data_IF_686112201957
#
_entry.id   IF_686112201957
#
_cell.length_a   1.000
_cell.length_b   1.000
_cell.length_c   1.000
_cell.angle_alpha   90.00
_cell.angle_beta   90.00
_cell.angle_gamma   90.00
#
_symmetry.space_group_name_H-M   'P 1'
#
loop_
_entity.id
_entity.type
_entity.pdbx_description
1 polymer ?
#
# COMPACT_ATOMS: atom_id res chain seq x y z
N UNK A 1 4.98 -13.09 -4.12
CA UNK A 1 4.14 -12.98 -3.32
C UNK A 1 3.28 -13.81 -2.64
N UNK A 2 2.03 -13.51 -1.90
CA UNK A 2 0.81 -14.20 -1.09
C UNK A 2 0.05 -14.13 -1.48
N UNK A 3 -1.05 -14.76 -2.28
CA UNK A 3 -2.33 -14.77 -2.53
C UNK A 3 -3.65 -14.76 -1.79
N UNK A 4 -4.20 -16.27 -1.99
CA UNK A 4 -4.61 -16.65 -0.55
C UNK A 4 -4.33 -17.77 0.20
N UNK A 5 -4.50 -17.87 1.43
CA UNK A 5 -4.41 -18.78 2.08
C UNK A 5 -5.80 -19.96 1.97
N UNK A 6 -5.25 -21.06 1.84
CA UNK A 6 -5.86 -22.59 1.29
C UNK A 6 -6.03 -23.44 2.69
N UNK A 7 -6.80 -24.42 2.67
CA UNK A 7 -6.83 -25.41 3.77
C UNK A 7 -7.02 -27.11 3.10
N UNK A 8 -6.10 -27.89 3.20
CA UNK A 8 -6.19 -29.30 2.66
C UNK A 8 -6.70 -30.08 4.29
N UNK A 9 -8.05 -30.39 3.95
CA UNK A 9 -8.88 -31.18 5.05
C UNK A 9 -9.04 -32.58 5.03
N UNK A 10 -8.33 -33.33 6.32
CA UNK A 10 -8.90 -34.70 6.53
C UNK A 10 -8.90 -35.18 7.42
N UNK A 11 -10.00 -35.89 7.80
CA UNK A 11 -10.99 -36.19 9.12
C UNK A 11 -10.20 -36.01 10.47
N UNK A 12 -8.95 -36.03 10.80
CA UNK A 12 -8.26 -36.01 11.82
C UNK A 12 -7.22 -34.53 12.08
N UNK A 13 -7.10 -33.74 10.69
CA UNK A 13 -5.98 -32.90 10.58
C UNK A 13 -6.37 -32.07 9.59
N UNK A 14 -6.08 -30.73 9.89
CA UNK A 14 -6.46 -29.48 8.69
C UNK A 14 -5.17 -28.72 8.25
N UNK A 15 -4.66 -28.79 7.14
CA UNK A 15 -3.38 -28.29 6.95
C UNK A 15 -3.82 -26.77 6.19
N UNK A 16 -2.89 -25.93 6.95
CA UNK A 16 -3.06 -24.34 6.09
C UNK A 16 -2.02 -24.06 5.31
N UNK A 17 -1.87 -23.94 3.96
CA UNK A 17 -1.54 -23.52 3.10
C UNK A 17 -1.50 -21.67 2.49
N UNK A 18 -0.58 -21.27 2.26
CA UNK A 18 -0.40 -19.47 1.33
C UNK A 18 0.18 -19.95 0.12
N UNK A 19 -0.90 -19.81 -0.50
CA UNK A 19 -0.59 -19.78 -2.31
C UNK A 19 0.72 -18.67 -2.53
N UNK A 20 1.82 -18.69 -2.73
CA UNK A 20 2.98 -18.10 -3.21
C UNK A 20 3.28 -18.14 -4.88
N UNK A 21 3.05 -16.77 -4.95
CA UNK A 21 3.45 -16.64 -6.59
C UNK A 21 5.02 -16.17 -6.75
N UNK A 22 5.55 -16.74 -7.43
CA UNK A 22 7.12 -16.51 -7.43
C UNK A 22 7.16 -16.92 -9.05
N UNK A 23 8.47 -16.99 -9.44
CA UNK A 23 8.42 -18.05 -10.51
C UNK A 23 7.71 -19.44 -11.05
N UNK A 24 7.65 -20.21 -9.96
CA UNK A 24 6.65 -21.37 -9.97
C UNK A 24 6.12 -20.77 -8.66
N UNK A 25 4.31 -21.33 -9.18
CA UNK A 25 3.23 -21.09 -8.25
C UNK A 25 3.09 -22.53 -7.04
N UNK A 26 3.80 -21.82 -5.91
CA UNK A 26 4.14 -23.41 -5.05
C UNK A 26 2.78 -22.87 -3.47
N UNK A 27 2.73 -23.97 -2.84
CA UNK A 27 2.43 -24.20 -2.06
C UNK A 27 2.89 -24.11 -0.38
N UNK A 28 3.19 -22.80 0.16
CA UNK A 28 3.96 -22.69 1.67
C UNK A 28 3.20 -23.08 3.32
N UNK A 29 3.63 -24.27 3.63
CA UNK A 29 3.03 -24.50 4.61
C UNK A 29 2.97 -23.51 6.09
N UNK A 30 1.42 -22.70 6.38
CA UNK A 30 1.21 -21.97 7.08
C UNK A 30 1.54 -22.28 8.75
N UNK A 31 0.26 -23.85 8.79
CA UNK A 31 0.14 -24.35 10.33
C UNK A 31 -0.48 -25.78 10.29
N UNK A 32 -1.21 -26.12 11.24
CA UNK A 32 -1.85 -27.26 11.37
C UNK A 32 -2.61 -27.36 11.77
N UNK A 33 -3.75 -27.64 11.69
CA UNK A 33 -4.93 -27.55 12.98
C UNK A 33 -5.20 -29.13 13.18
N UNK A 34 -5.03 -29.79 14.77
CA UNK A 34 -5.88 -30.86 15.02
C UNK A 34 -7.02 -31.02 15.22
N UNK A 35 -7.01 -33.02 15.30
CA UNK A 35 -8.76 -33.38 15.49
C UNK A 35 -9.68 -32.32 16.22
N UNK A 36 -8.98 -32.06 17.14
CA UNK A 36 -9.89 -31.35 18.15
C UNK A 36 -10.26 -29.45 17.65
N UNK A 37 -9.42 -29.04 16.74
CA UNK A 37 -9.32 -28.06 16.27
C UNK A 37 -9.44 -27.69 14.51
N UNK A 38 -10.18 -28.72 13.85
CA UNK A 38 -10.72 -29.07 12.51
C UNK A 38 -11.92 -28.17 12.03
N UNK A 39 -12.69 -28.05 13.18
CA UNK A 39 -14.34 -27.00 12.95
C UNK A 39 -13.43 -25.88 12.75
N UNK A 40 -12.69 -25.28 13.30
CA UNK A 40 -11.81 -23.82 13.07
C UNK A 40 -10.99 -23.22 11.87
N UNK A 41 -11.52 -24.52 11.21
CA UNK A 41 -10.47 -24.30 9.82
C UNK A 41 -10.95 -23.57 9.05
N UNK A 42 -12.32 -23.14 8.87
CA UNK A 42 -13.15 -22.10 7.65
C UNK A 42 -12.64 -20.61 8.62
N UNK A 43 -12.85 -20.52 9.90
CA UNK A 43 -12.68 -19.48 10.02
C UNK A 43 -11.33 -18.31 10.21
N UNK A 44 -10.15 -20.02 10.62
CA UNK A 44 -8.50 -19.97 10.50
C UNK A 44 -8.66 -18.92 9.02
N UNK A 45 -9.15 -19.77 7.60
CA UNK A 45 -9.20 -19.39 6.00
C UNK A 45 -9.57 -18.23 5.68
N UNK A 46 -10.70 -18.23 6.44
CA UNK A 46 -11.18 -16.54 6.21
C UNK A 46 -11.14 -15.60 6.88
N UNK A 47 -10.29 -15.78 7.94
CA UNK A 47 -9.96 -14.31 8.95
C UNK A 47 -8.05 -14.37 8.56
N UNK A 48 -7.42 -14.99 7.40
CA UNK A 48 -6.09 -15.03 7.16
C UNK A 48 -6.32 -14.25 5.87
N UNK A 49 -8.05 -14.37 5.04
CA UNK A 49 -7.48 -13.98 3.60
C UNK A 49 -8.23 -12.31 4.00
N UNK A 50 -9.16 -12.25 4.54
CA UNK A 50 -9.34 -11.18 4.91
C UNK A 50 -8.51 -10.39 5.68
N UNK A 51 -7.39 -10.79 6.43
CA UNK A 51 -6.00 -10.23 6.68
C UNK A 51 -5.31 -9.62 5.67
N UNK A 52 -5.25 -10.26 4.70
CA UNK A 52 -4.69 -10.03 3.39
C UNK A 52 -5.13 -8.94 2.47
N UNK A 53 -6.56 -9.34 2.36
CA UNK A 53 -7.08 -8.26 1.35
C UNK A 53 -7.48 -6.77 2.16
N UNK A 54 -7.83 -7.06 3.97
CA UNK A 54 -8.12 -5.54 4.25
C UNK A 54 -7.63 -5.53 5.92
N UNK A 55 -6.97 -6.34 6.12
CA UNK A 55 -5.63 -6.66 7.26
C UNK A 55 -6.79 -6.36 8.51
N UNK A 56 -7.60 -6.85 8.68
CA UNK A 56 -8.94 -7.23 9.52
C UNK A 56 -7.96 -8.09 10.76
N UNK A 57 -7.13 -7.26 11.22
CA UNK A 57 -6.46 -7.57 12.81
C UNK A 57 -7.70 -8.47 13.47
N UNK A 58 -8.67 -7.13 13.50
CA UNK A 58 -9.60 -7.75 14.87
C UNK A 58 -9.74 -8.91 14.66
N UNK A 59 -10.29 -9.39 13.35
CA UNK A 59 -11.33 -10.69 13.25
C UNK A 59 -9.89 -11.51 12.95
N UNK A 60 -8.79 -11.40 12.57
CA UNK A 60 -7.77 -12.25 12.82
C UNK A 60 -7.48 -12.78 14.13
N UNK A 61 -7.41 -11.66 15.14
CA UNK A 61 -7.20 -12.23 16.58
C UNK A 61 -8.68 -12.98 17.31
N UNK A 62 -9.51 -12.38 16.56
CA UNK A 62 -10.77 -13.25 17.31
C UNK A 62 -10.26 -14.82 16.70
N UNK A 63 -10.71 -14.67 15.80
CA UNK A 63 -9.89 -16.40 15.51
C UNK A 63 -8.72 -17.22 16.27
N UNK A 64 -7.63 -16.10 16.12
CA UNK A 64 -6.47 -16.84 16.47
C UNK A 64 -6.81 -17.50 18.06
N UNK A 65 -6.55 -16.36 18.12
CA UNK A 65 -6.68 -16.12 20.14
C UNK A 65 -6.90 -17.43 20.59
N UNK A 66 -8.31 -18.04 20.20
CA UNK A 66 -9.15 -19.39 20.42
C UNK A 66 -8.26 -20.34 20.21
N UNK A 67 -7.54 -20.78 19.18
CA UNK A 67 -6.47 -21.41 18.69
C UNK A 67 -5.27 -22.32 19.72
N UNK A 68 -5.05 -23.37 19.64
CA UNK A 68 -4.23 -23.84 20.55
C UNK A 68 -2.71 -23.08 20.14
N UNK A 69 -1.59 -22.32 21.05
CA UNK A 69 -0.48 -21.64 21.10
C UNK A 69 0.47 -22.14 19.94
N UNK A 70 0.71 -23.04 19.35
CA UNK A 70 1.73 -23.61 18.48
C UNK A 70 0.87 -22.98 17.14
N UNK A 71 -0.55 -22.95 17.30
CA UNK A 71 -0.91 -22.50 15.81
C UNK A 71 -1.19 -20.73 15.97
N UNK A 72 -0.96 -20.05 17.16
CA UNK A 72 -1.04 -18.97 16.71
C UNK A 72 0.21 -18.35 17.23
N UNK A 73 1.33 -18.83 17.40
CA UNK A 73 2.88 -18.50 17.49
C UNK A 73 3.25 -18.95 15.66
N UNK A 74 2.80 -20.06 15.22
CA UNK A 74 2.96 -20.22 13.62
C UNK A 74 2.43 -19.37 12.73
N UNK A 75 1.15 -18.90 12.48
CA UNK A 75 0.55 -17.80 11.85
C UNK A 75 1.01 -16.64 12.67
N UNK A 76 1.88 -16.27 13.65
CA UNK A 76 2.21 -14.86 13.96
C UNK A 76 3.38 -14.95 13.07
N UNK A 77 4.36 -15.42 13.14
CA UNK A 77 5.61 -16.16 12.32
C UNK A 77 5.24 -15.81 11.02
N UNK A 78 4.82 -16.84 10.81
CA UNK A 78 4.76 -16.75 9.07
C UNK A 78 3.53 -15.27 8.36
N UNK A 79 2.98 -14.85 8.87
CA UNK A 79 2.31 -13.26 8.72
C UNK A 79 3.56 -12.18 8.92
N UNK A 80 4.32 -11.96 9.65
CA UNK A 80 5.59 -11.24 10.31
C UNK A 80 6.80 -11.47 9.04
N UNK A 81 6.81 -12.95 9.44
CA UNK A 81 8.15 -13.29 8.09
C UNK A 81 8.07 -12.92 6.55
N UNK A 82 6.58 -13.30 5.97
CA UNK A 82 5.90 -13.33 4.23
C UNK A 82 5.39 -12.56 4.03
N UNK A 83 4.17 -11.72 5.13
CA UNK A 83 3.80 -10.40 4.91
C UNK A 83 4.01 -9.82 5.53
N UNK A 84 5.87 -9.39 6.00
CA UNK A 84 5.93 -7.89 6.54
C UNK A 84 5.82 -7.08 5.84
N UNK A 85 5.76 -5.46 6.64
CA UNK A 85 5.46 -4.04 5.91
C UNK A 85 6.74 -4.43 5.19
N UNK A 86 7.00 -3.56 4.18
CA UNK A 86 7.73 -3.59 3.06
C UNK A 86 7.42 -1.94 3.59
N UNK A 87 8.84 -1.30 3.64
CA UNK A 87 9.14 0.53 4.20
C UNK A 87 9.16 1.03 2.62
N UNK A 88 8.00 1.19 2.55
CA UNK A 88 7.54 2.04 1.31
C UNK A 88 6.17 1.37 0.62
N UNK A 89 5.35 0.48 0.92
CA UNK A 89 4.64 -0.49 0.70
C UNK A 89 3.22 0.83 0.94
N UNK A 90 2.34 0.93 -0.27
CA UNK A 90 0.84 1.13 0.11
C UNK A 90 0.51 0.47 1.22
N UNK A 91 -0.27 0.94 2.60
CA UNK A 91 -0.30 0.22 3.86
C UNK A 91 -1.30 -1.08 3.64
N UNK A 92 -2.12 -0.68 4.73
CA UNK A 92 -3.00 -2.24 5.23
C UNK A 92 -3.69 -2.65 4.50
N UNK A 93 -4.14 -2.38 3.05
CA UNK A 93 -5.34 -2.52 2.33
C UNK A 93 -5.24 -2.91 0.97
N UNK A 94 -4.07 -4.24 1.19
CA UNK A 94 -4.26 -5.31 0.07
C UNK A 94 -3.20 -4.96 -0.68
N UNK A 95 -2.51 -5.92 -1.57
CA UNK A 95 -1.61 -5.78 -2.41
C UNK A 95 -1.52 -5.14 -3.70
N UNK A 96 -0.52 -3.88 -4.28
CA UNK A 96 -1.03 -2.91 -5.23
C UNK A 96 0.47 -3.34 -5.82
N UNK A 97 0.42 -3.77 -7.15
CA UNK A 97 1.84 -4.14 -7.95
C UNK A 97 2.27 -2.95 -8.09
N UNK A 98 3.65 -2.74 -8.40
CA UNK A 98 4.59 -1.71 -9.24
C UNK A 98 4.61 -2.07 -10.36
N UNK A 99 3.86 -1.12 -11.36
CA UNK A 99 3.96 -1.27 -12.72
C UNK A 99 5.16 -0.62 -13.60
N UNK A 100 5.33 0.58 -12.96
CA UNK A 100 6.49 1.37 -13.71
C UNK A 100 6.88 2.51 -12.74
N UNK A 101 8.42 2.28 -13.30
CA UNK A 101 9.27 3.16 -12.30
C UNK A 101 10.01 4.51 -13.36
N UNK A 102 9.79 5.55 -13.25
CA UNK A 102 10.01 6.73 -14.18
C UNK A 102 10.85 7.74 -13.25
N UNK A 103 11.57 8.12 -13.85
CA UNK A 103 12.30 9.80 -13.41
C UNK A 103 11.88 10.74 -14.62
N UNK A 104 12.20 11.83 -13.83
CA UNK A 104 11.82 13.36 -14.21
C UNK A 104 12.64 14.04 -13.60
N UNK A 105 13.46 14.70 -14.43
CA UNK A 105 14.78 15.99 -14.08
C UNK A 105 13.67 17.32 -13.92
N UNK A 106 12.35 17.52 -14.16
CA UNK A 106 11.99 18.42 -13.50
C UNK A 106 10.37 18.46 -13.07
N UNK A 107 9.66 18.85 -12.93
CA UNK A 107 8.26 18.88 -12.64
C UNK A 107 7.70 20.12 -13.98
N UNK A 108 8.05 19.49 -15.17
CA UNK A 108 7.25 20.68 -16.20
C UNK A 108 6.07 19.78 -16.99
N UNK A 109 5.51 20.32 -17.76
CA UNK A 109 4.26 19.99 -18.86
C UNK A 109 4.58 18.68 -19.07
N UNK A 110 5.65 17.60 -19.77
CA UNK A 110 5.84 15.98 -19.81
C UNK A 110 5.47 15.65 -18.35
N UNK A 111 5.45 16.24 -17.12
CA UNK A 111 5.74 14.95 -15.81
C UNK A 111 4.20 15.41 -15.38
N UNK A 112 3.71 16.49 -16.00
CA UNK A 112 1.94 16.98 -15.42
C UNK A 112 1.24 15.83 -16.20
N UNK A 113 1.40 16.28 -17.59
CA UNK A 113 0.69 15.00 -18.54
C UNK A 113 0.83 13.38 -18.45
N UNK A 114 2.04 13.06 -17.94
CA UNK A 114 2.03 11.68 -17.16
C UNK A 114 1.09 11.41 -16.59
N UNK A 115 1.44 12.21 -15.42
CA UNK A 115 0.64 12.39 -13.91
C UNK A 115 -1.06 12.28 -14.40
N UNK A 116 -1.42 13.05 -15.37
CA UNK A 116 -2.89 13.32 -15.72
C UNK A 116 -3.28 11.93 -16.39
N UNK A 117 -2.01 11.28 -17.19
CA UNK A 117 -2.74 9.81 -18.19
C UNK A 117 -2.74 9.11 -17.04
N UNK A 118 -1.69 8.91 -16.24
CA UNK A 118 -1.93 7.66 -15.31
C UNK A 118 -3.47 7.92 -13.98
N UNK A 119 -3.28 9.04 -13.93
CA UNK A 119 -4.81 9.05 -13.22
C UNK A 119 -5.94 8.41 -14.23
N UNK A 120 -6.06 9.40 -15.52
CA UNK A 120 -7.27 9.33 -16.01
C UNK A 120 -7.67 7.46 -16.24
N UNK A 121 -6.55 6.64 -16.29
CA UNK A 121 -6.28 5.31 -16.51
C UNK A 121 -6.67 4.79 -15.48
N UNK A 122 -6.73 5.18 -13.97
CA UNK A 122 -6.99 4.71 -12.79
C UNK A 122 -5.45 4.00 -12.23
N UNK A 123 -4.57 4.36 -12.67
CA UNK A 123 -3.61 3.86 -11.95
C UNK A 123 -2.96 4.84 -10.53
N UNK A 124 -2.80 3.87 -9.64
CA UNK A 124 -2.10 4.28 -8.19
C UNK A 124 -0.71 5.24 -8.81
N UNK A 125 -0.83 6.50 -7.93
CA UNK A 125 0.64 6.99 -8.33
C UNK A 125 1.18 7.56 -7.16
N UNK A 126 2.39 7.46 -7.35
CA UNK A 126 3.46 7.77 -6.11
C UNK A 126 4.37 8.41 -6.91
N UNK A 127 4.66 9.94 -6.29
CA UNK A 127 6.23 10.34 -6.83
C UNK A 127 6.27 11.17 -5.28
N UNK A 128 7.83 11.06 -5.19
CA UNK A 128 8.83 12.12 -4.73
C UNK A 128 9.78 12.61 -5.09
N UNK A 129 10.59 13.61 -4.81
CA UNK A 129 11.41 14.34 -4.68
C UNK A 129 12.52 13.83 -4.48
N UNK A 130 14.06 13.93 -5.02
CA UNK A 130 14.91 13.36 -4.51
C UNK A 130 16.42 14.44 -4.90
N UNK A 131 17.31 14.63 -4.52
CA UNK A 131 18.25 15.36 -4.83
C UNK A 131 19.52 14.42 -5.57
N UNK A 132 19.97 14.47 -6.72
CA UNK A 132 20.99 13.70 -7.62
C UNK A 132 21.97 14.72 -7.05
N UNK A 133 23.30 13.67 -7.75
CA UNK A 133 24.55 13.97 -7.72
C UNK A 133 25.24 15.09 -8.26
N UNK A 134 23.95 15.94 -9.47
CA UNK A 134 24.30 17.48 -9.77
C UNK A 134 24.61 18.44 -9.09
N UNK A 135 23.20 18.14 -7.98
CA UNK A 135 22.95 18.96 -6.99
C UNK A 135 21.51 19.47 -7.63
N UNK A 136 20.76 18.92 -8.33
CA UNK A 136 19.51 19.00 -9.09
C UNK A 136 18.23 18.37 -8.73
N UNK A 137 16.81 18.77 -8.33
CA UNK A 137 16.03 18.28 -7.80
C UNK A 137 15.48 17.65 -9.13
N UNK A 138 15.23 15.97 -8.78
CA UNK A 138 15.01 14.93 -9.63
C UNK A 138 13.52 14.60 -8.62
N UNK A 139 12.60 13.92 -9.56
CA UNK A 139 11.39 13.14 -9.17
C UNK A 139 11.20 12.31 -9.66
N UNK A 140 10.85 11.28 -8.66
CA UNK A 140 10.68 9.64 -8.67
C UNK A 140 9.11 9.26 -9.17
N UNK A 141 8.92 8.65 -10.02
CA UNK A 141 7.55 8.55 -10.02
C UNK A 141 7.36 6.98 -10.52
N UNK A 142 6.60 6.36 -9.37
CA UNK A 142 6.25 4.77 -9.39
C UNK A 142 4.43 5.02 -9.97
N UNK A 143 4.38 4.22 -10.51
CA UNK A 143 2.91 3.81 -10.89
C UNK A 143 2.45 2.28 -10.91
N UNK A 144 1.44 2.28 -10.27
CA UNK A 144 0.88 1.05 -9.78
C UNK A 144 -0.33 0.84 -10.16
N UNK A 145 -0.23 -0.84 -10.15
CA UNK A 145 -2.27 -1.23 -10.75
C UNK A 145 -3.40 -0.77 -10.69
N UNK A 146 -3.11 -0.38 -9.56
CA UNK A 146 -4.77 0.36 -9.25
C UNK A 146 -4.56 1.77 -7.95
N UNK A 147 -5.82 2.34 -7.90
CA UNK A 147 -5.45 3.37 -7.03
C UNK A 147 -6.26 2.85 -5.13
N UNK A 148 -5.45 3.32 -4.61
CA UNK A 148 -5.90 2.69 -2.99
C UNK A 148 -6.86 2.94 -2.65
N UNK A 149 -7.68 2.09 -2.18
CA UNK A 149 -8.70 2.70 -1.40
C UNK A 149 -8.75 2.60 -0.05
N UNK A 150 -9.28 3.33 0.74
CA UNK A 150 -9.04 3.82 2.10
C UNK A 150 -10.96 4.14 2.53
N UNK A 151 -10.59 3.93 3.96
CA UNK A 151 -12.39 4.32 4.12
C UNK A 151 -12.27 5.85 4.18
N UNK A 152 -13.68 6.31 3.79
CA UNK A 152 -13.89 7.27 4.01
C UNK A 152 -13.26 8.20 5.37
N UNK A 153 -13.42 7.80 6.42
CA UNK A 153 -13.14 8.03 7.73
C UNK A 153 -11.61 8.00 8.37
N UNK A 154 -10.82 7.40 7.19
CA UNK A 154 -9.34 7.09 7.04
C UNK A 154 -8.36 8.69 6.80
N UNK A 155 -7.47 9.19 7.48
CA UNK A 155 -6.46 9.97 6.83
C UNK A 155 -6.16 9.90 5.68
N UNK A 156 -6.27 11.11 5.16
CA UNK A 156 -5.56 10.93 3.78
C UNK A 156 -4.64 10.56 3.66
N UNK A 157 -3.61 9.97 4.16
CA UNK A 157 -2.28 9.08 4.38
C UNK A 157 -1.95 7.46 4.19
N UNK A 158 -1.66 7.04 3.23
CA UNK A 158 -2.17 5.57 1.87
C UNK A 158 -0.47 5.50 2.83
N UNK A 159 0.50 5.98 3.02
CA UNK A 159 1.77 5.73 3.11
C UNK A 159 2.39 5.74 4.64
N UNK A 160 3.01 4.89 5.16
CA UNK A 160 3.84 5.19 6.53
C UNK A 160 4.76 6.42 5.93
N UNK A 161 4.43 7.21 7.63
CA UNK A 161 5.53 8.57 7.45
C UNK A 161 6.78 7.86 7.65
N UNK A 162 7.67 8.48 6.91
CA UNK A 162 9.26 8.72 7.17
C UNK A 162 9.11 9.01 8.76
N UNK A 163 10.57 8.72 9.25
CA UNK A 163 11.29 9.39 10.18
C UNK A 163 11.68 10.98 10.64
N UNK A 164 10.65 11.51 9.68
CA UNK A 164 10.36 12.81 9.51
C UNK A 164 9.21 13.38 10.13
N UNK A 165 9.57 14.38 10.97
CA UNK A 165 7.91 15.41 11.09
C UNK A 165 6.98 15.59 9.91
N UNK A 166 5.81 15.59 9.69
CA UNK A 166 4.96 16.10 8.71
C UNK A 166 4.77 17.55 8.96
N UNK A 167 5.49 19.13 8.14
CA UNK A 167 5.38 19.76 8.58
C UNK A 167 3.74 20.52 7.64
N UNK A 168 2.87 19.64 6.40
CA UNK A 168 1.84 20.10 5.98
C UNK A 168 1.14 18.52 5.20
N UNK A 169 0.11 18.09 5.09
CA UNK A 169 -0.64 18.11 4.26
C UNK A 169 -1.87 18.50 3.67
N UNK A 170 -1.69 18.51 2.02
CA UNK A 170 -2.37 18.71 1.28
C UNK A 170 -3.53 18.27 0.40
N UNK A 171 -4.43 18.29 0.31
CA UNK A 171 -5.69 17.23 -0.35
C UNK A 171 -5.91 18.23 -1.96
N UNK A 172 -6.22 17.51 -2.65
CA UNK A 172 -7.15 18.10 -3.65
C UNK A 172 -8.79 18.24 -3.76
N UNK A 173 -9.17 18.03 -2.75
CA UNK A 173 -10.04 18.39 -1.95
C UNK A 173 -10.44 19.77 -1.38
N UNK A 174 -9.78 20.23 -1.11
CA UNK A 174 -8.67 22.04 -0.62
C UNK A 174 -8.95 22.64 -2.09
N UNK A 175 -9.27 22.50 -3.24
CA UNK A 175 -9.23 22.93 -4.50
C UNK A 175 -10.31 22.59 -5.13
N UNK A 176 -11.20 23.52 -6.13
CA UNK A 176 -11.70 23.74 -7.21
C UNK A 176 -10.89 23.72 -8.50
N UNK A 177 -9.66 23.71 -8.69
CA UNK A 177 -9.21 23.76 -9.99
C UNK A 177 -8.70 21.98 -10.20
N UNK A 178 -8.42 21.84 -11.49
CA UNK A 178 -7.60 21.05 -11.65
C UNK A 178 -6.43 20.25 -10.56
N UNK A 179 -6.69 19.10 -9.88
CA UNK A 179 -6.12 18.04 -9.01
C UNK A 179 -4.69 17.78 -9.22
N UNK A 180 -4.33 17.23 -10.36
CA UNK A 180 -3.07 17.17 -10.65
C UNK A 180 -1.99 18.33 -10.81
N UNK A 181 -2.67 19.19 -11.77
CA UNK A 181 -2.08 20.51 -11.65
C UNK A 181 -1.97 21.50 -10.49
N UNK A 182 -2.84 21.46 -9.28
CA UNK A 182 -3.41 21.81 -7.96
C UNK A 182 -1.90 20.89 -7.35
N UNK A 183 -1.65 19.55 -7.57
CA UNK A 183 -0.76 18.80 -6.34
C UNK A 183 0.57 19.20 -7.19
N UNK A 184 0.63 19.01 -8.23
CA UNK A 184 2.19 19.29 -8.42
C UNK A 184 2.55 21.21 -8.52
N UNK A 185 1.91 21.96 -8.39
CA UNK A 185 2.32 22.91 -8.11
C UNK A 185 2.65 23.23 -6.42
N UNK A 186 1.86 22.34 -5.64
CA UNK A 186 1.82 22.82 -4.00
C UNK A 186 3.44 21.90 -3.74
N UNK A 187 3.43 20.77 -4.20
CA UNK A 187 4.82 19.87 -4.26
C UNK A 187 5.94 20.43 -4.54
N UNK A 188 5.82 20.93 -5.90
CA UNK A 188 6.71 21.88 -6.82
C UNK A 188 7.35 22.68 -5.74
N UNK A 189 6.14 23.89 -5.19
CA UNK A 189 6.39 24.71 -4.35
C UNK A 189 7.65 24.44 -3.25
N UNK A 190 7.09 23.07 -2.64
CA UNK A 190 7.88 23.12 -0.82
C UNK A 190 9.32 22.52 -1.43
N UNK A 191 8.89 21.89 -2.54
CA UNK A 191 10.48 20.99 -3.13
C UNK A 191 11.27 22.77 -3.40
N UNK A 192 10.93 23.88 -4.08
CA UNK A 192 12.04 25.04 -4.11
C UNK A 192 12.13 25.49 -2.76
N UNK A 193 11.49 25.36 -1.28
CA UNK A 193 11.79 25.73 -0.83
C UNK A 193 12.76 24.84 0.04
N UNK A 194 13.28 23.92 -0.64
CA UNK A 194 14.17 22.53 0.02
C UNK A 194 13.49 21.47 0.99
N UNK A 195 12.31 21.21 0.95
CA UNK A 195 11.63 20.57 1.63
C UNK A 195 11.72 19.06 1.06
N UNK A 196 11.50 18.34 1.67
CA UNK A 196 10.60 16.54 0.95
C UNK A 196 9.45 16.61 0.81
N UNK A 197 8.85 16.43 -0.10
CA UNK A 197 8.08 16.32 -0.65
C UNK A 197 7.61 14.69 -1.23
N UNK A 198 6.16 14.28 -0.92
CA UNK A 198 5.58 13.04 -1.37
C UNK A 198 4.02 13.80 -1.92
N UNK A 199 4.07 12.87 -3.58
CA UNK A 199 2.63 13.45 -4.18
C UNK A 199 2.15 11.59 -4.13
N UNK A 200 0.92 11.68 -4.15
CA UNK A 200 -0.28 10.12 -4.38
C UNK A 200 -1.28 10.22 -4.58
N UNK A 201 -1.82 9.66 -4.60
CA UNK A 201 -3.73 9.36 -4.78
C UNK A 201 -4.23 8.07 -4.32
N UNK A 202 -5.33 8.75 -3.50
CA UNK A 202 -5.85 7.41 -2.34
C UNK A 202 -7.66 7.77 -3.50
N UNK A 203 -8.49 6.89 -3.40
CA UNK A 203 -9.65 6.30 -3.72
C UNK A 203 -10.27 6.47 -2.08
N UNK A 204 -11.40 6.99 -2.29
CA UNK A 204 -12.16 6.74 -1.01
C UNK A 204 -13.54 6.30 -0.84
N UNK A 205 -13.91 5.67 0.07
CA UNK A 205 -14.76 5.41 0.10
C UNK A 205 -15.36 4.61 1.18
N UNK A 206 -17.11 3.90 1.38
CA UNK A 206 -17.68 3.56 2.50
C UNK A 206 -17.87 1.86 3.00
N UNK A 207 -17.10 1.68 2.07
CA UNK A 207 -16.34 0.42 2.77
C UNK A 207 -17.16 -0.81 2.03
N UNK A 208 -18.62 -0.56 1.65
CA UNK A 208 -19.47 -1.49 0.12
C UNK A 208 -18.41 -1.17 -1.08
N UNK A 209 -18.13 -1.73 -1.76
CA UNK A 209 -17.35 -1.82 -2.92
C UNK A 209 -18.50 -1.57 -3.83
N UNK A 210 -18.71 -0.04 -3.87
CA UNK A 210 -19.86 0.72 -5.18
C UNK A 210 -18.48 0.59 -6.76
N UNK A 211 -18.26 -1.08 -6.98
CA UNK A 211 -17.70 -0.71 -7.96
C UNK A 211 -17.79 -0.14 -9.39
N UNK A 212 -18.95 1.09 -9.33
CA UNK A 212 -19.87 1.96 -9.94
C UNK A 212 -20.12 3.20 -9.56
N UNK A 213 -19.75 3.47 -8.22
CA UNK A 213 -19.93 5.12 -8.56
C UNK A 213 -18.51 6.10 -8.25
N UNK A 214 -18.72 6.94 -8.93
CA UNK A 214 -17.56 7.89 -9.47
C UNK A 214 -16.41 7.58 -8.04
N UNK A 215 -15.89 7.14 -8.02
CA UNK A 215 -14.52 6.87 -7.01
C UNK A 215 -13.70 8.43 -7.44
N UNK A 216 -14.32 9.35 -6.71
CA UNK A 216 -13.29 11.10 -7.18
C UNK A 216 -12.00 10.26 -6.49
N UNK A 217 -10.93 9.90 -7.06
CA UNK A 217 -9.75 9.86 -6.64
C UNK A 217 -9.15 11.00 -6.02
N UNK A 218 -8.27 11.18 -4.95
CA UNK A 218 -7.46 12.15 -4.59
C UNK A 218 -6.33 12.53 -4.50
N UNK A 219 -5.92 13.27 -4.89
CA UNK A 219 -4.37 13.40 -4.91
C UNK A 219 -4.16 14.33 -3.24
N UNK A 220 -2.93 13.80 -2.66
CA UNK A 220 -2.33 14.07 -1.74
C UNK A 220 -1.15 14.50 -2.16
N UNK A 221 -0.39 15.76 -0.95
CA UNK A 221 1.33 16.01 -0.76
C UNK A 221 1.37 16.30 0.57
N UNK A 222 2.20 15.33 0.79
CA UNK A 222 3.04 15.65 2.52
C UNK A 222 3.98 16.43 1.99
N UNK A 223 4.39 17.15 2.77
CA UNK A 223 5.53 17.95 2.78
C UNK A 223 6.22 17.84 4.65
N UNK A 224 7.49 17.55 4.15
CA UNK A 224 7.68 17.12 5.26
C UNK A 224 9.04 17.57 6.14
N UNK A 225 9.05 18.27 7.37
CA UNK A 225 9.87 18.92 7.85
C UNK A 225 11.66 18.36 7.88
N UNK A 226 11.90 18.31 6.51
CA UNK A 226 13.22 17.86 6.33
C UNK A 226 13.79 17.60 4.92
N UNK A 227 14.95 17.98 4.58
CA UNK A 227 15.77 18.36 3.59
C UNK A 227 15.23 16.92 2.51
N UNK A 228 15.11 17.45 1.20
CA UNK A 228 15.23 16.56 0.40
C UNK A 228 16.46 15.51 0.42
N UNK A 229 15.86 13.93 0.21
CA UNK A 229 16.44 12.84 0.04
C UNK A 229 17.44 13.04 -1.09
N UNK A 230 18.80 12.70 -0.33
CA UNK A 230 19.74 12.56 -1.99
C UNK A 230 19.32 11.20 -2.11
N UNK A 231 19.55 11.07 -4.05
CA UNK A 231 18.91 10.17 -4.50
C UNK A 231 19.67 8.48 -4.23
N UNK A 232 19.20 7.57 -3.84
CA UNK A 232 20.03 6.01 -3.42
C UNK A 232 20.77 5.51 -5.04
N UNK A 233 20.17 6.53 -5.78
CA UNK A 233 20.64 5.43 -7.62
C UNK A 233 21.95 5.96 -7.62
N UNK A 234 22.98 6.92 -7.13
CA UNK A 234 24.35 7.05 -7.17
C UNK A 234 25.22 6.87 -6.02
N UNK A 235 24.73 5.76 -5.04
CA UNK A 235 25.74 5.19 -4.75
C UNK A 235 26.10 4.20 -5.01
#
# INVERSE_FOLDING_TARGET
MVYPFLAHRSPSKSRIFALVRADEDRLEAVTTLGAADVDATDGLVSALNSYLADRDEESLRAVVDRLPEAVRIAVRNFLRERCAFELGAFTAYGPIDDIRLCYFSRADEEFIRYLESAYMIGLGIRVTNELGSSGNVDWEVQLRSEEVFVPASAEPRAWALPQAPVLRTWTSAETRRDPVLSAVAVARGASDDGYWVRLHTIAKGDGEIEMESSSTSTFVVDVFEAPIPVSAHDE
#
